data_IF_012656600794
#
_entry.id   IF_012656600794
#
_cell.length_a   1.000
_cell.length_b   1.000
_cell.length_c   1.000
_cell.angle_alpha   90.00
_cell.angle_beta   90.00
_cell.angle_gamma   90.00
#
_symmetry.space_group_name_H-M   'P 1'
#
loop_
_entity.id
_entity.type
_entity.pdbx_description
1 polymer ?
#
# COMPACT_ATOMS: atom_id res chain seq x y z
N UNK A 1 -6.28 -24.58 3.38
CA UNK A 1 -6.77 -24.51 4.08
C UNK A 1 -7.30 -23.18 4.35
N UNK A 2 -8.56 -22.92 4.53
CA UNK A 2 -8.89 -21.58 4.87
C UNK A 2 -9.59 -21.43 6.27
N UNK A 3 -9.20 -20.19 7.06
CA UNK A 3 -8.56 -20.20 8.32
C UNK A 3 -10.22 -19.20 8.70
N UNK A 4 -11.11 -20.12 10.11
CA UNK A 4 -12.35 -19.58 10.17
C UNK A 4 -12.29 -18.09 10.80
N UNK A 5 -11.17 -17.78 11.16
CA UNK A 5 -10.87 -16.39 11.52
C UNK A 5 -10.23 -15.51 10.58
N UNK A 6 -10.02 -15.56 9.10
CA UNK A 6 -9.77 -14.59 8.12
C UNK A 6 -10.20 -13.26 7.97
N UNK A 7 -11.71 -13.67 8.14
CA UNK A 7 -12.29 -12.81 7.73
C UNK A 7 -12.74 -11.50 8.54
N UNK A 8 -12.48 -12.03 10.04
CA UNK A 8 -12.71 -11.38 11.18
C UNK A 8 -11.08 -10.62 11.32
N UNK A 9 -9.73 -10.87 10.83
CA UNK A 9 -8.42 -10.22 10.92
C UNK A 9 -8.67 -9.47 9.62
N UNK A 10 -8.80 -9.58 8.84
CA UNK A 10 -9.26 -8.73 7.25
C UNK A 10 -9.96 -7.28 7.95
N UNK A 11 -11.11 -7.60 8.83
CA UNK A 11 -11.51 -6.50 8.83
C UNK A 11 -10.85 -5.43 9.94
N UNK A 12 -10.35 -5.94 11.22
CA UNK A 12 -9.37 -5.17 11.67
C UNK A 12 -8.35 -4.57 11.45
N UNK A 13 -8.57 -2.97 12.45
CA UNK A 13 -7.87 -1.95 11.99
C UNK A 13 -6.45 -2.62 12.61
N UNK A 14 -5.95 -3.24 13.08
CA UNK A 14 -4.80 -3.41 13.46
C UNK A 14 -4.53 -4.72 13.30
N UNK A 15 -2.79 -5.06 12.56
CA UNK A 15 -2.09 -6.23 12.00
C UNK A 15 -2.50 -7.72 13.00
N UNK A 16 -2.62 -8.61 12.41
CA UNK A 16 -2.99 -9.75 12.79
C UNK A 16 -2.47 -10.10 13.97
N UNK A 17 -1.26 -9.60 14.20
CA UNK A 17 0.25 -9.51 15.24
C UNK A 17 0.26 -9.83 16.45
N UNK A 18 -1.16 -8.26 16.40
CA UNK A 18 -1.57 -8.16 17.51
C UNK A 18 -3.18 -8.48 18.26
N UNK A 19 -3.87 -8.82 16.97
CA UNK A 19 -5.33 -9.20 17.48
C UNK A 19 -5.01 -10.56 17.33
N UNK A 20 -4.24 -11.32 16.99
CA UNK A 20 -4.14 -13.27 17.45
C UNK A 20 -4.37 -13.19 18.75
N UNK A 21 -3.25 -12.19 19.34
CA UNK A 21 -2.69 -12.48 20.85
C UNK A 21 -3.68 -11.78 21.89
N UNK A 22 -4.17 -11.10 21.54
CA UNK A 22 -5.20 -10.05 22.00
C UNK A 22 -6.46 -11.12 22.38
N UNK A 23 -6.99 -11.80 21.09
CA UNK A 23 -8.52 -12.47 21.08
C UNK A 23 -7.47 -14.00 21.73
N UNK A 24 -6.44 -14.73 21.99
CA UNK A 24 -5.76 -15.58 22.16
C UNK A 24 -5.97 -15.37 24.20
N UNK A 25 -5.67 -14.38 24.39
CA UNK A 25 -5.52 -13.75 26.08
C UNK A 25 -7.00 -13.91 26.51
N UNK A 26 -7.86 -13.26 25.56
CA UNK A 26 -9.31 -13.22 26.23
C UNK A 26 -10.12 -14.87 26.05
N UNK A 27 -10.51 -15.63 26.42
CA UNK A 27 -11.43 -17.02 26.70
C UNK A 27 -12.68 -16.39 26.07
N UNK A 28 -13.10 -15.52 26.69
CA UNK A 28 -14.52 -15.19 26.58
C UNK A 28 -14.80 -14.35 24.89
N UNK A 29 -13.68 -13.96 24.60
CA UNK A 29 -13.70 -13.34 23.20
C UNK A 29 -14.74 -14.18 22.42
N UNK A 30 -15.54 -13.54 21.35
CA UNK A 30 -16.31 -14.47 20.52
C UNK A 30 -15.78 -15.19 19.40
N UNK A 31 -14.34 -15.03 18.98
CA UNK A 31 -13.51 -15.33 17.39
C UNK A 31 -12.53 -16.75 18.70
N UNK A 32 -12.66 -16.70 19.75
CA UNK A 32 -11.46 -17.49 20.92
C UNK A 32 -11.84 -19.43 20.26
N UNK A 33 -13.01 -19.68 20.11
CA UNK A 33 -13.15 -21.17 19.99
C UNK A 33 -12.63 -20.85 18.20
N UNK A 34 -12.74 -20.20 17.45
CA UNK A 34 -12.58 -20.32 15.80
C UNK A 34 -11.15 -20.23 15.91
N UNK A 35 -10.41 -19.21 16.63
CA UNK A 35 -8.68 -18.82 16.83
C UNK A 35 -8.48 -20.44 17.00
N UNK A 36 -8.48 -20.85 18.30
CA UNK A 36 -8.43 -22.71 18.46
C UNK A 36 -8.22 -23.43 17.65
N UNK A 37 -9.97 -23.30 17.34
CA UNK A 37 -9.55 -24.56 16.28
C UNK A 37 -8.56 -23.88 14.79
N UNK A 38 -8.05 -22.78 14.40
CA UNK A 38 -7.14 -22.75 13.69
C UNK A 38 -5.60 -22.86 13.98
N UNK A 39 -5.46 -22.70 15.06
CA UNK A 39 -4.41 -23.10 15.60
C UNK A 39 -3.92 -24.77 15.68
N UNK A 40 -5.30 -25.35 16.49
CA UNK A 40 -4.97 -26.87 16.62
C UNK A 40 -4.82 -27.54 15.19
N UNK A 41 -5.75 -26.97 13.90
CA UNK A 41 -5.05 -27.73 13.10
C UNK A 41 -4.33 -26.98 11.67
N UNK A 42 -3.71 -26.95 12.86
CA UNK A 42 -1.81 -26.11 12.00
C UNK A 42 -1.50 -27.84 11.86
N UNK A 43 -0.60 -27.97 10.21
CA UNK A 43 0.41 -29.16 9.79
C UNK A 43 1.45 -28.82 10.45
N UNK A 44 1.70 -30.12 11.02
CA UNK A 44 2.73 -30.29 11.91
C UNK A 44 4.20 -30.45 10.89
N UNK A 45 4.48 -30.50 9.41
CA UNK A 45 5.25 -30.06 8.89
C UNK A 45 5.44 -29.19 8.10
N UNK A 46 4.44 -28.15 8.13
CA UNK A 46 4.61 -26.68 7.11
C UNK A 46 5.16 -25.69 8.31
N UNK A 47 4.75 -26.23 10.25
CA UNK A 47 4.90 -25.73 11.25
C UNK A 47 6.74 -25.61 11.70
N UNK A 48 7.15 -26.99 11.50
CA UNK A 48 8.41 -27.34 11.52
C UNK A 48 8.94 -26.63 10.71
N UNK A 49 8.91 -26.66 9.83
CA UNK A 49 9.46 -25.78 8.67
C UNK A 49 9.68 -24.35 8.63
N UNK A 50 8.34 -23.61 9.07
CA UNK A 50 8.31 -22.31 9.40
C UNK A 50 9.15 -21.93 10.32
N UNK A 51 9.08 -22.83 11.81
CA UNK A 51 9.91 -22.74 13.36
C UNK A 51 11.30 -22.71 12.66
N UNK A 52 12.00 -23.41 11.68
CA UNK A 52 13.05 -23.28 11.29
C UNK A 52 14.05 -22.32 10.41
N UNK A 53 12.79 -21.57 9.38
CA UNK A 53 13.38 -21.02 8.52
C UNK A 53 13.45 -19.32 9.65
N UNK A 54 12.19 -19.05 10.31
CA UNK A 54 12.32 -18.23 10.82
C UNK A 54 12.95 -17.91 12.24
N UNK A 55 13.54 -19.01 12.37
CA UNK A 55 14.13 -19.49 13.81
C UNK A 55 13.31 -18.64 15.05
N UNK A 56 11.66 -18.90 15.11
CA UNK A 56 10.60 -18.46 15.67
C UNK A 56 11.18 -18.80 17.78
N UNK A 57 11.85 -20.15 17.67
CA UNK A 57 12.48 -20.46 18.75
C UNK A 57 13.12 -20.18 19.58
N UNK A 58 13.78 -18.51 18.98
CA UNK A 58 14.47 -17.71 20.01
C UNK A 58 13.69 -16.81 20.69
N UNK A 59 12.18 -16.31 19.65
CA UNK A 59 11.61 -15.24 19.90
C UNK A 59 10.82 -16.03 21.28
N UNK A 60 10.49 -17.24 21.46
CA UNK A 60 9.54 -17.93 22.27
C UNK A 60 10.68 -18.00 23.64
N UNK A 61 11.88 -18.27 23.43
CA UNK A 61 12.64 -18.20 25.01
C UNK A 61 12.03 -18.08 26.42
N UNK A 62 11.05 -17.04 26.02
CA UNK A 62 10.66 -16.93 27.25
C UNK A 62 9.29 -17.34 27.75
N UNK A 63 8.25 -17.72 26.64
CA UNK A 63 6.80 -18.50 26.88
C UNK A 63 7.01 -19.65 27.24
N UNK A 64 5.67 -20.15 28.54
CA UNK A 64 5.72 -21.27 29.06
C UNK A 64 5.49 -22.46 28.08
N UNK A 65 4.26 -22.48 27.33
CA UNK A 65 3.76 -23.06 26.46
C UNK A 65 4.25 -22.76 24.59
N UNK A 66 5.66 -23.36 24.62
CA UNK A 66 6.14 -22.74 23.36
C UNK A 66 5.65 -23.46 21.99
N UNK A 67 5.11 -24.92 22.11
CA UNK A 67 3.90 -25.18 21.18
C UNK A 67 3.17 -23.95 20.91
N UNK A 68 2.17 -23.91 21.63
CA UNK A 68 0.85 -22.65 21.05
C UNK A 68 1.51 -21.48 21.04
N UNK A 69 2.86 -21.39 21.12
CA UNK A 69 3.94 -19.67 20.54
C UNK A 69 3.94 -20.17 19.56
N UNK A 70 4.35 -21.35 18.73
CA UNK A 70 5.04 -21.48 17.65
C UNK A 70 3.76 -21.48 16.71
N UNK A 71 2.36 -22.05 16.89
CA UNK A 71 1.41 -22.43 16.17
C UNK A 71 0.83 -21.08 15.87
N UNK A 72 0.57 -20.29 17.20
CA UNK A 72 0.29 -18.69 16.91
C UNK A 72 1.05 -17.76 15.90
N UNK A 73 2.31 -17.95 16.26
CA UNK A 73 3.50 -17.03 15.21
C UNK A 73 3.05 -17.83 13.65
N UNK A 74 2.75 -18.90 13.46
CA UNK A 74 2.88 -19.80 11.96
C UNK A 74 1.24 -19.34 11.93
N UNK A 75 0.07 -19.21 12.57
CA UNK A 75 -1.08 -18.44 12.15
C UNK A 75 -0.84 -16.98 11.80
N UNK A 76 -0.56 -16.04 12.85
CA UNK A 76 -0.08 -14.52 12.09
C UNK A 76 0.66 -14.50 10.87
N UNK A 77 1.62 -15.23 10.28
CA UNK A 77 1.95 -15.55 9.20
C UNK A 77 1.38 -15.89 8.40
N UNK A 78 0.32 -16.83 8.26
CA UNK A 78 -0.43 -17.09 7.33
C UNK A 78 -1.73 -16.13 7.10
N UNK A 79 -2.16 -15.81 8.33
CA UNK A 79 -3.37 -14.69 7.82
C UNK A 79 -2.99 -13.61 7.04
N UNK A 80 -1.48 -12.68 7.71
CA UNK A 80 -0.67 -11.87 7.06
C UNK A 80 -1.29 -11.91 5.52
N UNK A 81 -0.66 -13.11 4.88
CA UNK A 81 -0.37 -14.07 3.49
C UNK A 81 -1.52 -14.10 2.80
N UNK A 82 -2.65 -14.88 3.23
CA UNK A 82 -4.26 -14.88 3.09
C UNK A 82 -4.54 -13.39 2.70
N UNK A 83 -4.65 -12.39 3.82
CA UNK A 83 -5.09 -11.47 3.61
C UNK A 83 -4.83 -10.44 2.47
N UNK A 84 -3.76 -10.82 2.41
CA UNK A 84 -2.40 -9.74 1.57
C UNK A 84 -3.36 -10.43 -0.34
N UNK A 85 -3.63 -11.87 -0.12
CA UNK A 85 -3.89 -12.59 -1.27
C UNK A 85 -5.15 -11.81 -1.87
N UNK A 86 -6.42 -12.52 -0.44
CA UNK A 86 -7.65 -11.77 -0.95
C UNK A 86 -7.96 -10.66 -1.44
N UNK A 87 -7.06 -9.72 -0.73
CA UNK A 87 -7.57 -8.81 -0.56
C UNK A 87 -6.61 -8.29 -2.40
N UNK A 88 -5.61 -8.53 -2.76
CA UNK A 88 -5.74 -8.49 -4.08
C UNK A 88 -6.37 -9.17 -5.61
N UNK A 89 -7.14 -9.88 -4.78
CA UNK A 89 -7.65 -10.57 -5.39
C UNK A 89 -9.15 -9.54 -6.29
N UNK A 90 -9.62 -9.11 -4.99
CA UNK A 90 -11.09 -8.55 -4.50
C UNK A 90 -10.19 -6.93 -5.56
N UNK A 91 -9.48 -6.25 -5.38
CA UNK A 91 -8.83 -5.54 -6.19
C UNK A 91 -8.55 -5.87 -7.66
N UNK A 92 -7.94 -6.62 -8.28
CA UNK A 92 -7.86 -7.24 -9.65
C UNK A 92 -9.64 -7.58 -10.31
N UNK A 93 -10.70 -7.72 -9.31
CA UNK A 93 -12.14 -7.85 -9.80
C UNK A 93 -12.48 -6.54 -10.72
N UNK A 94 -12.26 -6.20 -11.77
CA UNK A 94 -12.63 -4.56 -11.94
C UNK A 94 -14.07 -4.68 -13.28
N UNK A 95 -14.82 -6.01 -13.61
CA UNK A 95 -15.75 -6.28 -14.17
C UNK A 95 -16.69 -6.18 -13.25
N UNK A 96 -16.95 -5.57 -12.49
CA UNK A 96 -18.01 -5.70 -11.68
C UNK A 96 -17.71 -4.20 -10.58
N UNK A 97 -18.82 -3.76 -9.64
CA UNK A 97 -18.12 -2.75 -8.70
C UNK A 97 -17.25 -3.67 -7.83
N UNK A 98 -16.46 -3.36 -7.15
CA UNK A 98 -15.31 -4.04 -6.27
C UNK A 98 -16.05 -3.95 -4.91
N UNK A 99 -15.54 -4.73 -4.08
CA UNK A 99 -14.91 -4.69 -2.44
C UNK A 99 -14.38 -3.43 -2.32
N UNK A 100 -14.79 -2.27 -1.54
CA UNK A 100 -15.88 -2.21 -0.31
C UNK A 100 -17.36 -1.66 -1.03
N UNK A 101 -17.25 -1.11 -2.51
CA UNK A 101 -18.19 -0.41 -3.21
C UNK A 101 -19.29 -1.39 -3.25
N UNK A 102 -19.76 -2.59 -3.50
CA UNK A 102 -20.63 -3.16 -3.21
C UNK A 102 -21.63 -3.32 -2.09
N UNK A 103 -21.03 -2.77 -1.15
CA UNK A 103 -21.81 -2.63 0.14
C UNK A 103 -22.76 -1.20 -0.28
N UNK A 104 -24.25 -1.50 0.83
CA UNK A 104 -25.39 -0.86 0.13
C UNK A 104 -25.54 0.42 0.74
N UNK A 105 -23.98 0.75 1.86
CA UNK A 105 -23.68 1.92 2.48
C UNK A 105 -22.88 2.72 1.46
N UNK A 106 -22.60 2.23 0.06
CA UNK A 106 -21.44 3.02 -0.63
C UNK A 106 -22.46 2.38 -2.36
N UNK A 107 -23.87 2.33 -2.66
CA UNK A 107 -24.24 2.66 -3.56
C UNK A 107 -24.07 3.88 -4.26
N UNK A 108 -24.51 4.48 -3.39
CA UNK A 108 -24.69 6.26 -4.49
C UNK A 108 -23.36 6.51 -4.76
N UNK A 109 -21.62 6.18 -4.57
CA UNK A 109 -20.69 6.83 -4.74
C UNK A 109 -20.06 6.34 -6.15
N UNK A 110 -19.59 7.32 -6.71
CA UNK A 110 -19.40 7.28 -8.18
C UNK A 110 -18.01 6.95 -8.13
N UNK A 111 -17.99 6.05 -8.77
CA UNK A 111 -16.47 5.24 -9.29
C UNK A 111 -15.85 5.85 -10.78
N UNK A 112 -14.45 6.61 -10.60
CA UNK A 112 -14.08 6.40 -12.57
C UNK A 112 -13.76 4.90 -12.54
N UNK A 113 -13.24 5.05 -14.22
CA UNK A 113 -12.87 3.66 -15.12
C UNK A 113 -11.85 3.03 -14.02
N UNK A 114 -11.17 3.59 -12.85
CA UNK A 114 -9.47 2.98 -12.84
C UNK A 114 -10.65 2.34 -10.88
N UNK A 115 -11.87 2.69 -10.69
CA UNK A 115 -12.15 2.07 -9.45
C UNK A 115 -11.97 2.97 -8.42
N UNK A 116 -11.47 4.30 -8.76
CA UNK A 116 -11.47 5.32 -7.99
C UNK A 116 -12.69 6.03 -7.28
N UNK A 117 -12.64 6.53 -6.23
CA UNK A 117 -13.69 7.31 -5.87
C UNK A 117 -12.98 9.31 -5.19
N UNK A 118 -13.88 9.99 -5.88
CA UNK A 118 -13.45 11.32 -5.56
C UNK A 118 -13.68 11.76 -3.95
N UNK A 119 -11.98 12.41 -3.35
CA UNK A 119 -12.35 12.72 -1.70
C UNK A 119 -13.21 13.43 -1.47
N UNK A 120 -14.19 14.55 -2.32
CA UNK A 120 -15.21 15.26 -2.16
C UNK A 120 -16.37 14.82 -2.21
N UNK A 121 -16.57 13.51 -2.64
CA UNK A 121 -17.44 12.52 -2.15
C UNK A 121 -17.65 11.99 -0.21
N UNK A 122 -16.52 12.67 -0.15
CA UNK A 122 -16.55 12.15 1.26
C UNK A 122 -16.52 12.99 2.97
N UNK A 123 -16.61 12.86 3.82
CA UNK A 123 -16.40 13.93 4.66
C UNK A 123 -14.99 13.14 5.36
N UNK A 124 -14.27 14.68 4.98
CA UNK A 124 -12.95 14.61 5.32
C UNK A 124 -12.36 14.83 6.82
N UNK A 125 -13.37 15.48 7.77
CA UNK A 125 -13.46 16.02 9.43
C UNK A 125 -12.42 14.93 9.88
N UNK A 126 -11.72 15.20 11.06
CA UNK A 126 -10.87 14.48 11.35
C UNK A 126 -9.68 13.60 10.91
N UNK A 127 -9.75 14.16 9.85
CA UNK A 127 -8.73 13.32 8.97
C UNK A 127 -8.92 11.98 8.98
N UNK A 128 -10.38 11.75 8.30
CA UNK A 128 -10.42 10.44 8.28
C UNK A 128 -11.36 10.45 7.01
N UNK A 129 -11.46 9.01 5.98
CA UNK A 129 -12.73 9.14 4.80
C UNK A 129 -13.68 8.57 5.57
N UNK A 130 -14.79 9.59 5.66
CA UNK A 130 -16.29 9.17 6.25
C UNK A 130 -16.88 8.86 5.15
N UNK A 131 -18.02 7.96 5.24
CA UNK A 131 -19.24 8.34 4.50
C UNK A 131 -20.28 7.51 5.25
N UNK A 132 -21.44 8.46 5.53
CA UNK A 132 -22.86 8.25 6.52
C UNK A 132 -22.21 8.01 7.51
N UNK A 133 -22.22 6.89 8.50
CA UNK A 133 -21.89 6.13 9.92
C UNK A 133 -21.16 5.67 9.64
N UNK A 134 -19.80 5.44 8.57
CA UNK A 134 -18.94 4.39 8.08
C UNK A 134 -17.34 5.23 7.97
N UNK A 135 -16.29 4.95 8.51
CA UNK A 135 -15.34 5.32 7.88
C UNK A 135 -14.31 4.24 7.84
N UNK A 136 -14.06 4.38 5.71
CA UNK A 136 -12.74 3.66 5.28
C UNK A 136 -11.75 4.25 5.46
N UNK A 137 -10.52 2.87 5.31
CA UNK A 137 -8.96 3.55 4.79
C UNK A 137 -8.89 3.07 3.28
N UNK A 138 -7.40 3.95 3.14
CA UNK A 138 -7.16 3.56 1.75
C UNK A 138 -6.63 2.26 2.01
N UNK A 139 -6.45 1.52 0.67
CA UNK A 139 -6.39 0.29 0.26
C UNK A 139 -4.56 -0.10 0.69
N UNK A 140 -4.29 -0.85 1.33
CA UNK A 140 -2.35 -0.82 1.51
C UNK A 140 -2.10 -1.39 0.64
N UNK A 141 -1.02 -0.64 0.22
CA UNK A 141 -0.24 -0.02 -0.78
C UNK A 141 0.98 -1.42 -0.87
N UNK A 142 1.45 -2.28 0.02
CA UNK A 142 2.23 -3.88 0.01
C UNK A 142 1.49 -4.65 0.69
N UNK A 143 1.87 -5.57 0.73
CA UNK A 143 1.19 -6.37 1.87
C UNK A 143 1.31 -6.52 3.17
N UNK A 144 1.90 -5.35 3.58
CA UNK A 144 1.68 -4.80 5.33
C UNK A 144 0.48 -4.55 5.46
N UNK A 145 -0.26 -4.39 6.66
CA UNK A 145 -1.57 -4.29 6.60
C UNK A 145 -1.41 -2.64 7.19
N UNK A 146 -0.55 -1.63 7.56
CA UNK A 146 -0.78 -0.76 7.65
C UNK A 146 0.07 0.34 6.71
N UNK A 147 0.42 -0.42 5.64
CA UNK A 147 1.46 0.37 4.30
C UNK A 147 1.29 1.74 4.00
N UNK A 148 -0.66 1.80 3.94
CA UNK A 148 -1.23 3.09 3.63
C UNK A 148 -1.69 4.01 4.46
N UNK A 149 -1.23 4.15 5.80
CA UNK A 149 -1.09 5.23 6.94
C UNK A 149 -0.71 6.16 6.27
N UNK A 150 0.86 6.37 5.81
CA UNK A 150 1.56 7.52 5.80
C UNK A 150 0.95 8.18 4.62
N UNK A 151 1.16 7.43 3.49
CA UNK A 151 0.58 7.92 2.16
C UNK A 151 -1.19 8.58 2.36
N UNK A 152 -2.18 8.15 3.59
CA UNK A 152 -3.33 8.49 3.36
C UNK A 152 -2.91 9.94 3.79
N UNK A 153 -2.23 10.17 5.38
CA UNK A 153 -1.89 11.51 5.98
C UNK A 153 -1.31 12.11 4.71
N UNK A 154 -0.11 12.20 3.74
CA UNK A 154 0.24 13.49 3.16
C UNK A 154 -0.67 13.51 2.00
N UNK A 155 -1.98 12.66 1.36
CA UNK A 155 -2.78 12.96 0.86
C UNK A 155 -4.08 14.42 1.59
N UNK A 156 -4.16 13.69 3.18
CA UNK A 156 -5.18 14.75 3.42
C UNK A 156 -4.54 16.25 3.54
N UNK A 157 -3.22 15.83 4.02
CA UNK A 157 -1.98 17.36 3.94
C UNK A 157 -2.15 17.94 2.96
N UNK A 158 -2.17 17.56 1.47
CA UNK A 158 -1.96 17.83 0.32
C UNK A 158 -3.51 18.51 -0.13
N UNK A 159 -4.45 18.06 0.34
CA UNK A 159 -6.18 18.25 0.31
C UNK A 159 -6.28 19.50 1.38
N UNK A 160 -5.46 19.19 2.37
CA UNK A 160 -5.68 21.03 3.29
C UNK A 160 -4.78 22.31 2.89
N UNK A 161 -3.95 21.70 2.77
CA UNK A 161 -2.67 22.51 1.74
C UNK A 161 -3.84 23.78 0.72
N UNK A 162 -3.67 22.66 -0.07
CA UNK A 162 -3.87 22.84 -1.62
C UNK A 162 -5.51 22.80 -2.13
N UNK A 163 -6.27 22.37 -1.43
CA UNK A 163 -8.01 22.49 -1.94
C UNK A 163 -8.36 21.64 -3.10
N UNK A 164 -7.19 20.64 -3.22
CA UNK A 164 -7.94 20.13 -4.03
C UNK A 164 -8.27 18.72 -4.02
N UNK A 165 -8.69 18.01 -5.19
CA UNK A 165 -9.51 17.09 -4.97
C UNK A 165 -9.43 15.92 -5.28
N UNK A 166 -8.15 14.52 -4.67
CA UNK A 166 -7.34 13.47 -4.87
C UNK A 166 -8.79 12.31 -5.35
N UNK A 167 -8.45 11.70 -6.36
CA UNK A 167 -9.25 10.05 -6.47
C UNK A 167 -8.26 9.30 -5.65
N UNK A 168 -9.34 8.74 -5.32
CA UNK A 168 -8.35 7.32 -3.76
C UNK A 168 -9.82 5.99 -3.73
N UNK A 169 -8.37 5.06 -3.52
CA UNK A 169 -9.01 3.60 -3.64
C UNK A 169 -9.22 2.61 -2.02
N UNK A 170 -10.45 2.59 -1.47
CA UNK A 170 -10.65 2.21 -0.38
C UNK A 170 -9.95 0.52 -0.51
N UNK A 171 -10.13 0.39 1.21
CA UNK A 171 -9.60 -0.99 0.92
C UNK A 171 -11.05 -2.22 0.80
N UNK A 172 -10.81 -2.70 0.22
CA UNK A 172 -11.84 -3.99 -0.12
C UNK A 172 -12.43 -4.49 1.49
N UNK A 173 -11.88 -4.48 2.82
CA UNK A 173 -11.73 -4.93 3.81
C UNK A 173 -12.23 -3.81 4.88
N UNK A 174 -12.33 -2.50 4.68
CA UNK A 174 -11.99 -1.35 6.01
C UNK A 174 -13.73 -0.75 6.05
N UNK A 175 -14.92 -1.32 6.29
CA UNK A 175 -16.02 -0.30 6.37
C UNK A 175 -16.14 -0.61 8.10
N UNK A 176 -16.14 0.22 8.78
CA UNK A 176 -15.92 0.33 10.14
C UNK A 176 -17.04 1.59 10.70
N UNK A 177 -17.60 0.62 11.58
CA UNK A 177 -18.72 2.44 12.19
C UNK A 177 -17.94 3.27 12.84
N UNK A 178 -18.41 4.71 12.47
CA UNK A 178 -17.37 5.75 12.77
C UNK A 178 -17.42 5.91 14.42
N UNK A 179 -17.96 4.96 15.59
CA UNK A 179 -18.31 4.94 16.93
C UNK A 179 -17.24 3.77 17.12
N UNK A 180 -16.41 2.97 16.57
CA UNK A 180 -15.65 1.71 16.44
C UNK A 180 -14.44 1.88 15.86
N UNK A 181 -14.73 3.54 15.18
CA UNK A 181 -13.18 3.64 14.59
C UNK A 181 -11.60 4.74 15.51
N UNK A 182 -11.15 3.63 15.64
CA UNK A 182 -9.57 3.97 16.58
C UNK A 182 -9.01 4.27 15.73
N UNK A 183 -8.24 5.77 15.30
CA UNK A 183 -7.33 6.06 14.13
C UNK A 183 -5.85 5.48 14.86
N UNK A 184 -5.77 4.56 14.34
CA UNK A 184 -3.71 4.03 14.02
C UNK A 184 -2.89 4.94 13.22
N UNK A 185 -2.16 5.51 13.67
CA UNK A 185 -0.69 5.92 13.32
C UNK A 185 0.58 5.79 14.25
N UNK A 186 1.64 5.68 13.28
CA UNK A 186 2.72 5.15 13.56
C UNK A 186 3.74 6.59 13.29
N UNK A 187 4.10 6.94 14.22
CA UNK A 187 5.26 8.40 13.94
C UNK A 187 6.54 8.10 12.99
N UNK A 188 7.36 8.52 11.94
CA UNK A 188 8.11 8.39 11.61
C UNK A 188 9.28 9.78 11.49
N UNK A 189 9.77 10.04 11.68
CA UNK A 189 10.70 11.10 11.24
C UNK A 189 11.72 10.57 10.05
N UNK A 190 11.67 11.09 8.73
CA UNK A 190 12.59 11.04 7.81
C UNK A 190 13.55 12.06 7.11
N UNK A 191 14.84 11.90 7.08
CA UNK A 191 15.81 13.16 6.94
C UNK A 191 16.40 12.50 5.54
N UNK A 192 16.53 13.63 4.66
CA UNK A 192 17.77 13.79 3.87
C UNK A 192 18.42 14.87 3.16
N UNK A 193 18.06 14.82 1.75
CA UNK A 193 18.60 16.13 0.89
C UNK A 193 17.84 16.33 0.02
N UNK A 194 17.06 17.53 -0.16
CA UNK A 194 15.87 17.91 -1.37
C UNK A 194 16.25 17.55 -2.70
N UNK A 195 15.50 17.55 -3.47
CA UNK A 195 15.78 17.23 -4.72
C UNK A 195 16.02 18.27 -5.44
N UNK A 196 17.10 18.48 -6.27
CA UNK A 196 17.76 19.51 -7.53
C UNK A 196 16.52 20.10 -8.00
N UNK A 197 15.58 20.72 -7.72
CA UNK A 197 14.25 21.08 -8.73
C UNK A 197 14.69 21.83 -9.60
N UNK A 198 15.58 22.87 -9.78
CA UNK A 198 16.60 23.78 -10.56
C UNK A 198 17.07 23.14 -11.58
N UNK A 199 17.57 21.99 -11.48
CA UNK A 199 18.39 21.12 -12.43
C UNK A 199 17.20 20.33 -12.82
N UNK A 200 16.10 19.87 -12.31
CA UNK A 200 15.12 19.42 -12.87
C UNK A 200 14.64 19.94 -14.29
N UNK A 201 14.08 21.60 -13.81
CA UNK A 201 13.34 22.57 -14.79
C UNK A 201 14.23 22.33 -16.37
N UNK A 202 15.24 22.56 -16.08
CA UNK A 202 16.55 22.51 -17.20
C UNK A 202 16.52 21.59 -18.24
N UNK A 203 16.14 20.11 -17.46
CA UNK A 203 16.65 18.86 -18.22
C UNK A 203 16.29 18.72 -19.43
N UNK A 204 16.87 18.47 -20.25
CA UNK A 204 17.10 18.04 -21.64
C UNK A 204 17.46 16.27 -22.17
N UNK A 205 17.77 15.74 -21.29
CA UNK A 205 17.78 14.46 -21.31
C UNK A 205 17.30 13.70 -20.57
N UNK A 206 17.03 12.11 -20.61
CA UNK A 206 16.09 11.62 -19.52
C UNK A 206 17.37 11.53 -18.79
N UNK A 207 17.12 11.71 -17.27
CA UNK A 207 18.06 11.69 -16.18
C UNK A 207 17.03 9.85 -15.49
N UNK A 208 18.07 8.86 -15.18
CA UNK A 208 17.53 7.83 -14.38
C UNK A 208 18.62 7.29 -13.89
N UNK A 209 17.83 6.61 -12.66
CA UNK A 209 19.13 5.34 -11.89
C UNK A 209 18.18 4.19 -11.26
N UNK A 210 19.13 3.66 -10.97
CA UNK A 210 18.59 2.05 -10.05
C UNK A 210 18.93 2.21 -8.65
N UNK A 211 18.24 1.48 -7.53
CA UNK A 211 18.63 2.01 -5.95
C UNK A 211 18.98 0.26 -6.18
N UNK A 212 19.89 -0.53 -5.71
CA UNK A 212 19.79 -1.74 -5.72
C UNK A 212 20.47 -2.46 -4.34
N UNK A 213 19.39 -3.31 -4.08
CA UNK A 213 20.24 -3.96 -2.57
C UNK A 213 19.79 -5.52 -2.77
N UNK A 214 21.50 -5.24 -2.51
CA UNK A 214 22.22 -6.84 -2.57
C UNK A 214 21.85 -8.10 -1.75
N UNK A 215 21.44 -7.68 -0.74
CA UNK A 215 21.11 -8.35 0.50
C UNK A 215 19.75 -9.36 -0.04
N UNK A 216 19.05 -8.86 -0.88
CA UNK A 216 17.59 -9.16 -1.69
C UNK A 216 17.25 -9.55 -3.24
N UNK A 217 18.47 -9.24 -3.84
CA UNK A 217 18.25 -8.60 -5.29
C UNK A 217 17.01 -8.12 -5.59
N UNK A 218 16.65 -6.88 -4.71
CA UNK A 218 15.49 -5.94 -5.04
C UNK A 218 16.37 -4.66 -5.86
N UNK A 219 15.18 -4.07 -6.41
CA UNK A 219 15.92 -2.45 -6.35
C UNK A 219 15.01 -1.89 -6.84
N UNK A 220 15.05 -0.81 -7.34
CA UNK A 220 14.25 0.74 -6.95
C UNK A 220 14.67 1.12 -8.34
N UNK A 221 13.75 1.08 -9.44
CA UNK A 221 14.01 2.33 -10.81
C UNK A 221 13.33 3.58 -10.21
N UNK A 222 14.20 4.68 -11.29
CA UNK A 222 13.01 5.68 -11.14
C UNK A 222 14.20 6.40 -13.22
N UNK A 223 13.29 7.30 -13.21
CA UNK A 223 13.19 8.50 -14.55
C UNK A 223 12.75 9.04 -14.55
N UNK A 224 13.45 10.48 -14.82
CA UNK A 224 12.87 12.19 -15.41
C UNK A 224 12.93 11.81 -17.02
N UNK A 225 12.05 11.54 -17.64
CA UNK A 225 12.10 11.88 -18.93
C UNK A 225 11.33 13.22 -19.55
N UNK A 226 11.73 14.18 -19.93
CA UNK A 226 11.47 15.52 -20.28
C UNK A 226 10.77 15.07 -21.67
N UNK A 227 9.66 16.07 -21.84
CA UNK A 227 8.46 16.47 -22.77
C UNK A 227 7.91 17.69 -23.36
N UNK A 228 8.64 17.89 -23.91
CA UNK A 228 8.12 19.43 -24.18
C UNK A 228 7.88 20.25 -23.14
N UNK A 229 7.43 20.93 -22.94
CA UNK A 229 6.82 21.71 -21.65
C UNK A 229 6.76 21.00 -20.13
N UNK A 230 6.95 19.60 -20.35
CA UNK A 230 6.99 18.84 -18.84
C UNK A 230 8.16 18.10 -18.86
N UNK A 231 7.72 17.27 -17.47
CA UNK A 231 8.90 16.32 -17.08
C UNK A 231 7.93 15.41 -16.47
N UNK A 232 8.36 13.80 -17.03
CA UNK A 232 7.36 12.81 -16.32
C UNK A 232 8.13 12.25 -15.45
N UNK A 233 7.69 11.80 -14.42
CA UNK A 233 8.63 10.91 -13.34
C UNK A 233 7.71 9.72 -13.29
N UNK A 234 8.53 8.75 -13.31
CA UNK A 234 8.08 7.23 -13.36
C UNK A 234 9.04 6.41 -12.25
N UNK A 235 8.23 5.80 -11.24
CA UNK A 235 9.70 5.42 -10.35
C UNK A 235 8.37 4.03 -9.70
N UNK A 236 9.58 2.86 -9.40
CA UNK A 236 9.05 1.29 -9.48
C UNK A 236 9.79 0.38 -8.65
N UNK A 237 8.76 0.40 -7.76
CA UNK A 237 10.06 -0.94 -7.15
C UNK A 237 9.95 -2.40 -7.82
N UNK A 238 11.29 -2.82 -8.09
CA UNK A 238 10.74 -4.45 -8.31
C UNK A 238 10.79 -5.00 -6.57
N UNK A 239 9.51 -6.18 -6.90
CA UNK A 239 9.36 -7.01 -5.94
C UNK A 239 10.62 -7.98 -5.41
N UNK A 240 10.56 -8.03 -4.23
CA UNK A 240 11.53 -8.66 -3.39
C UNK A 240 10.58 -10.27 -3.52
N UNK A 241 11.24 -11.10 -4.13
CA UNK A 241 10.88 -12.78 -3.71
C UNK A 241 10.43 -12.86 -2.94
N UNK A 242 10.61 -12.66 -1.48
CA UNK A 242 10.33 -12.37 -0.26
C UNK A 242 9.08 -11.76 0.99
N UNK A 243 8.57 -11.33 -0.31
CA UNK A 243 7.27 -10.62 0.10
C UNK A 243 6.08 -11.17 -0.07
N UNK A 244 5.62 -11.87 1.34
CA UNK A 244 4.32 -12.70 1.26
C UNK A 244 3.96 -13.61 -0.07
N UNK A 245 4.80 -13.97 -0.42
CA UNK A 245 4.33 -14.86 -1.98
C UNK A 245 3.37 -14.34 -3.26
N UNK A 246 3.64 -12.64 -2.95
CA UNK A 246 2.86 -12.12 -4.37
C UNK A 246 4.26 -11.37 -5.05
N UNK A 247 4.08 -11.06 -6.23
CA UNK A 247 4.90 -10.68 -7.22
C UNK A 247 4.13 -9.20 -7.10
N UNK A 248 4.22 -7.78 -6.28
CA UNK A 248 3.65 -6.95 -6.36
C UNK A 248 5.10 -6.01 -6.30
N UNK A 249 4.67 -4.45 -6.95
CA UNK A 249 5.46 -3.49 -6.98
C UNK A 249 4.44 -2.50 -6.56
N UNK A 250 5.17 -1.12 -6.00
CA UNK A 250 4.57 0.10 -5.57
C UNK A 250 5.40 0.81 -7.39
N UNK A 251 4.24 1.67 -7.90
CA UNK A 251 4.68 2.13 -8.82
C UNK A 251 3.65 3.82 -8.52
N UNK A 252 4.79 4.48 -8.94
CA UNK A 252 4.58 6.00 -8.91
C UNK A 252 4.98 6.90 -9.91
N UNK A 253 4.01 8.03 -10.10
CA UNK A 253 4.10 8.66 -11.25
C UNK A 253 3.75 10.04 -11.90
N UNK A 254 4.41 11.00 -11.62
CA UNK A 254 3.98 12.10 -12.23
C UNK A 254 4.43 13.32 -13.74
N UNK A 255 3.48 13.99 -13.15
CA UNK A 255 4.20 14.90 -14.71
C UNK A 255 4.04 16.58 -14.02
N UNK A 256 5.12 16.69 -14.15
CA UNK A 256 5.69 18.21 -13.57
C UNK A 256 5.80 19.26 -14.78
N UNK A 257 5.46 20.59 -14.66
CA UNK A 257 5.23 21.98 -15.60
C UNK A 257 6.66 22.71 -15.07
N UNK A 258 7.11 22.58 -16.58
CA UNK A 258 8.45 22.93 -16.59
C UNK A 258 8.30 24.84 -16.24
N UNK A 259 7.30 25.61 -16.57
CA UNK A 259 6.96 26.84 -16.50
C UNK A 259 6.42 27.09 -15.27
N UNK A 260 5.59 26.32 -14.63
CA UNK A 260 5.27 26.87 -12.93
C UNK A 260 6.23 26.30 -11.99
N UNK A 261 6.95 25.09 -12.40
CA UNK A 261 7.63 24.02 -11.61
C UNK A 261 7.03 23.54 -10.72
N UNK A 262 5.36 23.01 -10.98
CA UNK A 262 4.49 22.48 -10.30
C UNK A 262 4.21 20.87 -10.35
N UNK A 263 2.99 20.32 -9.95
CA UNK A 263 3.01 18.80 -10.50
C UNK A 263 1.63 19.16 -11.03
N UNK A 264 1.56 18.70 -12.46
CA UNK A 264 0.11 18.84 -12.99
C UNK A 264 -0.57 17.62 -12.56
N UNK A 265 -0.29 16.48 -12.57
CA UNK A 265 -0.96 14.95 -12.30
C UNK A 265 0.37 14.03 -11.00
N UNK A 266 -0.18 13.35 -10.51
CA UNK A 266 0.32 12.24 -9.59
C UNK A 266 -0.15 11.58 -9.35
N UNK A 267 -0.14 10.04 -9.93
CA UNK A 267 -0.44 9.06 -9.00
C UNK A 267 -0.15 8.20 -8.78
N UNK A 268 -0.12 6.88 -7.69
CA UNK A 268 0.24 6.20 -6.96
C UNK A 268 -0.41 4.76 -7.34
N UNK A 269 0.13 3.67 -7.52
CA UNK A 269 -0.31 2.14 -7.80
C UNK A 269 0.23 0.74 -7.36
N UNK A 270 -0.18 0.02 -7.18
CA UNK A 270 0.34 -1.48 -6.90
C UNK A 270 0.44 -1.99 -8.61
N UNK A 271 1.39 -2.80 -8.67
CA UNK A 271 1.22 -3.49 -9.77
C UNK A 271 1.50 -4.94 -9.67
N UNK A 272 0.77 -5.49 -10.34
CA UNK A 272 0.56 -7.14 -9.86
C UNK A 272 1.03 -7.86 -10.99
N UNK A 273 2.51 -8.92 -10.98
CA UNK A 273 2.75 -9.45 -11.78
C UNK A 273 2.41 -10.93 -11.66
N UNK A 274 2.35 -11.94 -13.11
CA UNK A 274 2.42 -12.81 -13.12
C UNK A 274 3.96 -13.28 -12.81
N UNK A 275 3.90 -15.07 -13.10
CA UNK A 275 5.86 -15.15 -12.58
C UNK A 275 6.74 -15.24 -14.11
N UNK A 276 6.07 -14.89 -15.60
CA UNK A 276 6.49 -14.86 -16.64
C UNK A 276 6.92 -13.30 -16.86
N UNK A 277 5.83 -12.23 -16.37
CA UNK A 277 5.69 -10.90 -16.40
C UNK A 277 6.94 -10.41 -15.24
N UNK A 278 6.90 -11.10 -14.05
CA UNK A 278 8.23 -10.50 -12.94
C UNK A 278 9.48 -10.98 -13.32
N UNK A 279 9.63 -12.02 -14.45
CA UNK A 279 11.10 -12.29 -14.73
C UNK A 279 11.20 -11.10 -15.60
N UNK A 280 10.21 -10.90 -16.77
CA UNK A 280 10.43 -9.70 -17.86
C UNK A 280 10.71 -8.50 -17.28
N UNK A 281 9.87 -8.30 -16.31
CA UNK A 281 10.37 -6.82 -15.58
C UNK A 281 11.81 -6.53 -14.89
N UNK A 282 12.17 -8.00 -14.33
CA UNK A 282 13.66 -8.22 -13.57
C UNK A 282 14.69 -7.79 -14.32
N UNK A 283 14.42 -7.95 -15.92
CA UNK A 283 15.40 -8.08 -17.19
C UNK A 283 15.68 -6.36 -17.94
N UNK A 284 14.57 -5.42 -17.38
CA UNK A 284 14.57 -3.71 -18.15
C UNK A 284 14.33 -2.71 -16.80
N UNK A 285 14.89 -1.88 -17.64
CA UNK A 285 14.62 -0.56 -16.20
C UNK A 285 13.19 0.12 -17.05
N UNK A 286 12.89 0.41 -16.21
CA UNK A 286 11.11 0.97 -15.70
C UNK A 286 10.87 2.17 -17.00
N UNK A 287 12.27 2.89 -17.31
CA UNK A 287 11.73 3.73 -18.60
C UNK A 287 11.65 3.22 -19.90
N UNK A 288 12.64 1.76 -20.05
CA UNK A 288 12.20 0.62 -21.45
C UNK A 288 11.09 0.34 -22.09
N UNK A 289 10.22 0.48 -23.06
CA UNK A 289 9.06 0.11 -23.74
C UNK A 289 9.21 -0.60 -23.20
N UNK A 290 9.93 -1.73 -23.39
CA UNK A 290 9.22 -3.38 -23.09
C UNK A 290 8.98 -3.45 -21.37
N UNK A 291 8.85 -2.84 -20.50
CA UNK A 291 8.42 -3.09 -19.32
C UNK A 291 6.79 -2.17 -18.87
N UNK A 292 7.00 -0.95 -19.77
CA UNK A 292 6.08 -0.09 -19.32
C UNK A 292 4.63 -0.68 -18.98
N UNK A 293 4.21 -1.26 -19.55
CA UNK A 293 2.93 -2.19 -19.70
C UNK A 293 2.86 -3.45 -19.09
N UNK A 294 4.14 -3.84 -18.62
CA UNK A 294 4.48 -5.49 -18.00
C UNK A 294 3.44 -5.76 -16.74
N UNK A 295 2.65 -6.43 -16.30
CA UNK A 295 1.68 -6.28 -15.01
C UNK A 295 0.30 -5.82 -15.03
N UNK A 296 -0.55 -6.08 -14.34
CA UNK A 296 -1.90 -5.20 -13.85
C UNK A 296 -1.34 -4.12 -13.20
N UNK A 297 -2.01 -2.95 -13.42
CA UNK A 297 -1.74 -1.84 -12.51
C UNK A 297 -2.99 -1.66 -12.08
N UNK A 298 -2.86 -1.31 -10.52
CA UNK A 298 -3.97 -0.93 -9.60
C UNK A 298 -3.70 -0.06 -8.79
N UNK A 299 -5.02 1.61 -9.36
CA UNK A 299 -4.52 2.59 -8.88
C UNK A 299 -4.89 2.75 -7.60
N UNK A 300 -4.36 3.16 -6.66
CA UNK A 300 -4.73 3.44 -5.09
C UNK A 300 -4.84 5.19 -5.00
N UNK A 301 -4.37 6.08 -5.60
CA UNK A 301 -4.93 7.19 -5.25
C UNK A 301 -4.16 7.78 -7.29
N UNK A 302 -4.75 9.04 -7.23
CA UNK A 302 -4.61 9.89 -8.31
C UNK A 302 -4.94 11.29 -8.16
N UNK A 303 -3.90 12.42 -8.82
CA UNK A 303 -4.53 13.92 -8.49
C UNK A 303 -4.33 14.16 -10.03
N UNK A 304 -4.72 15.30 -10.26
CA UNK A 304 -5.04 15.35 -12.24
C UNK A 304 -5.41 17.15 -12.23
N UNK A 305 -4.74 18.03 -12.40
CA UNK A 305 -5.17 19.31 -13.13
C UNK A 305 -6.68 19.12 -13.45
N UNK A 306 -6.68 18.45 -14.23
CA UNK A 306 -7.87 18.52 -15.32
C UNK A 306 -9.53 18.66 -14.45
N UNK A 307 -9.42 17.59 -12.70
CA UNK A 307 -10.16 17.61 -12.21
C UNK A 307 -10.46 18.90 -11.00
N UNK A 308 -9.25 19.83 -11.20
CA UNK A 308 -8.79 20.33 -9.92
C UNK A 308 -8.78 21.79 -10.77
N UNK A 309 -9.47 22.63 -11.67
CA UNK A 309 -9.48 23.24 -11.79
C UNK A 309 -8.36 23.94 -12.57
N UNK A 310 -7.65 23.28 -13.19
CA UNK A 310 -6.34 23.34 -13.20
C UNK A 310 -5.29 24.03 -12.35
N UNK A 311 -5.32 23.66 -10.98
CA UNK A 311 -4.71 23.63 -9.67
C UNK A 311 -4.07 22.80 -9.64
N UNK A 312 -2.09 23.13 -9.40
CA UNK A 312 -1.32 22.57 -9.30
C UNK A 312 -0.92 22.22 -8.23
N UNK A 313 -0.56 21.21 -7.58
CA UNK A 313 0.19 21.00 -6.27
C UNK A 313 1.42 21.18 -6.51
N UNK A 314 1.98 21.63 -5.12
CA UNK A 314 3.15 22.25 -4.94
C UNK A 314 4.35 20.89 -5.19
N UNK A 315 6.05 21.22 -5.03
CA UNK A 315 6.74 20.59 -4.88
C UNK A 315 7.15 19.97 -3.65
N UNK A 316 6.63 20.42 -2.54
CA UNK A 316 6.90 19.96 -1.23
C UNK A 316 5.49 19.01 -1.05
N UNK A 317 4.77 19.15 -1.43
CA UNK A 317 3.39 18.62 -1.13
C UNK A 317 3.66 16.69 -2.20
N UNK A 318 4.48 17.05 -3.27
CA UNK A 318 4.64 16.34 -3.48
C UNK A 318 5.88 15.21 -3.69
N UNK A 319 6.89 16.09 -3.00
CA UNK A 319 7.79 14.98 -2.35
C UNK A 319 7.07 14.52 -0.88
N UNK A 320 6.10 15.13 -0.12
CA UNK A 320 5.31 14.35 0.93
C UNK A 320 4.63 12.84 0.15
N UNK A 321 4.19 13.55 -1.32
CA UNK A 321 3.77 12.03 -1.51
C UNK A 321 4.62 11.26 -1.48
N UNK A 322 5.48 11.09 -2.21
CA UNK A 322 6.61 10.37 -2.62
C UNK A 322 6.97 9.42 -1.51
N UNK A 323 7.74 10.11 -0.42
CA UNK A 323 8.33 9.88 0.70
C UNK A 323 7.21 8.85 1.30
N UNK A 324 6.19 9.21 1.72
CA UNK A 324 5.07 8.37 2.33
C UNK A 324 4.35 7.61 1.46
N UNK A 325 4.85 7.28 0.04
CA UNK A 325 4.20 5.93 -0.77
C UNK A 325 5.13 5.28 -0.73
N UNK A 326 6.51 5.40 -0.76
CA UNK A 326 7.73 4.28 -0.68
C UNK A 326 8.47 4.24 0.73
N UNK A 327 7.44 4.40 2.09
CA UNK A 327 7.70 4.87 3.60
C UNK A 327 9.09 3.51 3.60
N UNK A 328 9.42 2.65 3.42
CA UNK A 328 10.27 1.71 3.78
C UNK A 328 11.36 1.28 2.79
N UNK A 329 11.74 2.58 2.16
CA UNK A 329 12.50 2.50 1.08
C UNK A 329 13.07 3.61 1.36
N UNK A 330 14.60 3.76 1.98
CA UNK A 330 15.48 4.57 2.52
C UNK A 330 16.38 5.29 1.21
N UNK A 331 16.28 4.80 0.28
CA UNK A 331 16.82 4.90 -0.81
C UNK A 331 15.82 6.21 -1.61
N UNK A 332 14.49 5.51 -1.68
CA UNK A 332 13.71 6.80 -2.37
C UNK A 332 13.59 8.02 -1.47
N UNK A 333 13.58 7.46 0.42
CA UNK A 333 13.36 8.97 1.15
C UNK A 333 13.85 9.65 1.00
N UNK A 334 15.68 9.12 0.80
CA UNK A 334 16.66 10.20 0.94
C UNK A 334 17.06 10.32 -0.36
N UNK A 335 16.16 10.50 -1.36
CA UNK A 335 16.25 11.09 -2.62
C UNK A 335 14.97 12.48 -3.14
N UNK A 336 14.03 12.23 -2.29
CA UNK A 336 13.48 12.95 -1.97
C UNK A 336 13.02 13.97 -0.77
N UNK A 337 13.35 13.76 0.45
CA UNK A 337 13.76 14.49 1.53
C UNK A 337 15.06 15.08 1.52
#
# INVERSE_FOLDING_TARGET
MKFKTLEYFASNLTDPMWEVFEVLNDKNHPQYDNLMSDIENIDNFDLDNFVKEHHIDHFLNRQENKELGRRTYYLVFKLQKEITKERIIKLLEFDKRPEPYTSENLSDIILDKNGLIATNQLDLKYCRFQYGEFVYELSPINGSSNSSYWIFQAILECINNSKTIFKVRLDPFKEIRADDYNPVMYKMHVHGKPLDWDKLRVLKNEDFGQWFNEQNNSFTDYAWTPKDEEIHFTCEEFPSFSYNGFNTSRYFHAIFNKKSGNIKHCDGAIRVYDDFEIVNRGGFHVRQAEVRKVGKRIKIFQFDTKENQYQEISQDDFCQLAVNFFVWNYDVQNYFN
#
